data_IF_026525866745
#
_entry.id   IF_026525866745
#
_cell.length_a   1.000
_cell.length_b   1.000
_cell.length_c   1.000
_cell.angle_alpha   90.00
_cell.angle_beta   90.00
_cell.angle_gamma   90.00
#
_symmetry.space_group_name_H-M   'P 1'
#
loop_
_entity.id
_entity.type
_entity.pdbx_description
1 polymer ?
#
# COMPACT_ATOMS: atom_id res chain seq x y z
N UNK A 1 -52.97 -3.11 13.16
CA UNK A 1 -51.79 -3.38 12.11
C UNK A 1 -50.64 -2.50 11.90
N UNK A 2 -49.87 -2.67 12.82
CA UNK A 2 -48.57 -1.68 12.82
C UNK A 2 -47.51 -1.88 11.85
N UNK A 3 -47.66 -0.91 11.26
CA UNK A 3 -46.55 -0.83 10.11
C UNK A 3 -45.36 -0.67 10.44
N UNK A 4 -44.52 -2.02 10.69
CA UNK A 4 -42.87 -2.06 10.86
C UNK A 4 -42.47 -1.46 9.63
N UNK A 5 -42.03 -0.17 10.02
CA UNK A 5 -41.17 0.43 9.00
C UNK A 5 -39.77 0.03 9.27
N UNK A 6 -39.01 -0.63 8.47
CA UNK A 6 -37.66 -1.15 8.24
C UNK A 6 -36.68 -0.58 8.25
N UNK A 7 -36.62 -0.26 8.82
CA UNK A 7 -34.87 0.73 8.66
C UNK A 7 -34.11 0.01 7.93
N UNK A 8 -34.11 0.93 6.21
CA UNK A 8 -32.90 -0.09 5.49
C UNK A 8 -32.14 0.84 5.56
N UNK A 9 -30.62 -0.04 6.09
CA UNK A 9 -29.41 0.97 6.84
C UNK A 9 -28.88 1.01 5.33
N UNK A 10 -28.90 2.63 4.89
CA UNK A 10 -28.45 2.92 3.85
C UNK A 10 -27.20 2.42 3.65
N UNK A 11 -26.55 1.75 2.48
CA UNK A 11 -25.75 1.02 2.46
C UNK A 11 -23.93 1.72 2.84
N UNK A 12 -23.32 1.70 3.93
CA UNK A 12 -22.11 2.33 4.02
C UNK A 12 -21.40 2.35 2.67
N UNK A 13 -21.16 3.48 2.36
CA UNK A 13 -20.54 3.50 1.41
C UNK A 13 -19.38 2.58 0.95
N UNK A 14 -19.32 2.00 -0.83
CA UNK A 14 -18.72 0.88 -0.86
C UNK A 14 -16.87 1.05 -0.14
N UNK A 15 -16.24 1.79 0.22
CA UNK A 15 -14.93 2.04 0.40
C UNK A 15 -15.07 1.56 1.70
N UNK A 16 -15.86 1.67 2.73
CA UNK A 16 -16.49 1.34 4.36
C UNK A 16 -16.21 -0.04 4.45
N UNK A 17 -16.47 -1.07 3.47
CA UNK A 17 -16.84 -2.43 3.75
C UNK A 17 -15.53 -3.42 3.68
N UNK A 18 -14.78 -2.76 2.70
CA UNK A 18 -13.10 -3.38 2.80
C UNK A 18 -12.45 -2.64 4.23
N UNK A 19 -12.24 -1.36 4.40
CA UNK A 19 -11.30 -0.88 5.57
C UNK A 19 -11.92 -2.10 6.45
N UNK A 20 -13.39 -2.08 6.82
CA UNK A 20 -13.60 -2.74 8.02
C UNK A 20 -13.02 -4.51 8.67
N UNK A 21 -13.02 -5.16 6.93
CA UNK A 21 -12.65 -6.23 6.66
C UNK A 21 -11.31 -6.45 6.54
N UNK A 22 -10.54 -5.48 6.70
CA UNK A 22 -9.42 -5.47 6.69
C UNK A 22 -8.93 -5.57 8.21
N UNK A 23 -9.32 -4.41 8.79
CA UNK A 23 -9.21 -4.23 9.93
C UNK A 23 -9.53 -5.87 10.97
N UNK A 24 -10.77 -6.24 10.39
CA UNK A 24 -11.09 -7.52 11.06
C UNK A 24 -9.98 -8.84 11.13
N UNK A 25 -9.82 -8.76 9.99
CA UNK A 25 -8.93 -10.05 8.99
C UNK A 25 -7.35 -9.72 10.01
N UNK A 26 -7.01 -8.34 10.09
CA UNK A 26 -5.45 -8.40 11.04
C UNK A 26 -6.33 -7.86 12.00
N UNK A 27 -6.55 -8.34 13.60
CA UNK A 27 -6.74 -7.87 14.16
C UNK A 27 -5.17 -7.71 15.10
N UNK A 28 -4.83 -6.69 15.36
CA UNK A 28 -3.84 -6.01 16.45
C UNK A 28 -4.20 -5.79 17.46
N UNK A 29 -4.89 -6.84 17.92
CA UNK A 29 -4.78 -6.94 19.36
C UNK A 29 -3.20 -7.31 20.17
N UNK A 30 -2.51 -7.82 20.17
CA UNK A 30 -1.36 -7.65 20.48
C UNK A 30 -0.10 -6.87 19.19
N UNK A 31 1.17 -6.37 20.05
CA UNK A 31 1.98 -5.64 19.69
C UNK A 31 2.64 -6.77 18.84
N UNK A 32 2.46 -8.09 19.03
CA UNK A 32 3.49 -9.23 18.36
C UNK A 32 3.05 -9.71 17.16
N UNK A 33 1.60 -9.58 16.89
CA UNK A 33 0.75 -9.61 15.58
C UNK A 33 1.71 -8.74 14.46
N UNK A 34 2.26 -7.56 14.91
CA UNK A 34 3.04 -6.59 13.98
C UNK A 34 4.31 -6.74 13.79
N UNK A 35 4.84 -7.31 15.32
CA UNK A 35 6.55 -7.56 15.50
C UNK A 35 6.83 -8.81 14.55
N UNK A 36 6.30 -9.63 14.37
CA UNK A 36 6.29 -11.05 13.62
C UNK A 36 6.98 -10.45 11.92
N UNK A 37 5.71 -10.03 11.41
CA UNK A 37 5.47 -9.70 10.02
C UNK A 37 6.76 -8.59 9.18
N UNK A 38 7.12 -7.72 10.17
CA UNK A 38 8.31 -6.91 10.25
C UNK A 38 9.28 -7.89 10.00
N UNK A 39 9.40 -8.20 11.04
CA UNK A 39 10.66 -9.14 11.55
C UNK A 39 10.79 -9.82 10.51
N UNK A 40 9.97 -10.62 9.77
CA UNK A 40 10.53 -11.07 8.34
C UNK A 40 10.35 -10.67 7.12
N UNK A 41 9.96 -9.35 7.24
CA UNK A 41 10.20 -8.04 6.28
C UNK A 41 11.67 -7.83 6.22
N UNK A 42 12.47 -7.67 7.47
CA UNK A 42 13.20 -7.43 7.58
C UNK A 42 14.83 -8.67 7.47
N UNK A 43 14.18 -9.20 7.56
CA UNK A 43 15.20 -10.84 7.55
C UNK A 43 15.23 -11.14 6.03
N UNK A 44 13.84 -10.94 5.22
CA UNK A 44 13.83 -11.24 4.10
C UNK A 44 14.43 -10.35 3.17
N UNK A 45 14.82 -8.74 3.44
CA UNK A 45 15.22 -7.49 2.69
C UNK A 45 16.76 -8.07 3.04
N UNK A 46 17.30 -8.34 4.37
CA UNK A 46 18.50 -8.39 4.56
C UNK A 46 19.18 -9.99 4.04
N UNK A 47 18.74 -10.88 3.61
CA UNK A 47 19.02 -12.27 3.32
C UNK A 47 19.24 -11.87 1.93
N UNK A 48 18.23 -10.71 0.55
CA UNK A 48 18.12 -10.50 -0.61
C UNK A 48 19.24 -9.37 -0.65
N UNK A 49 19.91 -8.70 0.29
CA UNK A 49 21.05 -7.70 0.52
C UNK A 49 22.62 -8.54 0.72
N UNK A 50 22.15 -9.38 1.50
CA UNK A 50 23.59 -10.13 1.46
C UNK A 50 23.56 -11.10 0.24
N UNK A 51 22.84 -11.59 -0.39
CA UNK A 51 22.72 -12.76 -1.76
C UNK A 51 23.33 -11.77 -2.66
N UNK A 52 23.13 -10.77 -2.72
CA UNK A 52 23.64 -9.25 -3.91
C UNK A 52 25.06 -9.31 -3.54
N UNK A 53 25.71 -8.89 -2.02
CA UNK A 53 26.61 -8.45 -1.77
C UNK A 53 27.61 -9.30 -2.15
N UNK A 54 27.28 -10.79 -2.04
CA UNK A 54 27.74 -12.18 -2.02
C UNK A 54 27.73 -12.16 -4.03
N UNK A 55 27.29 -11.83 -4.30
CA UNK A 55 27.15 -12.15 -5.80
C UNK A 55 26.62 -13.25 -6.15
N UNK A 56 26.12 -13.92 -5.59
CA UNK A 56 24.85 -14.94 -5.50
C UNK A 56 23.98 -14.72 -6.27
N UNK A 57 23.74 -13.46 -6.20
CA UNK A 57 21.73 -12.60 -6.63
C UNK A 57 22.24 -11.59 -7.84
N UNK A 58 22.04 -11.56 -9.15
CA UNK A 58 22.50 -10.02 -9.68
C UNK A 58 21.30 -9.05 -9.59
N UNK A 59 21.45 -8.07 -9.57
CA UNK A 59 20.35 -7.01 -9.87
C UNK A 59 19.51 -7.08 -10.32
N UNK A 60 19.68 -8.01 -11.57
CA UNK A 60 18.56 -7.80 -12.37
C UNK A 60 17.84 -9.13 -12.30
N UNK A 61 18.50 -9.86 -11.47
CA UNK A 61 17.34 -11.28 -10.83
C UNK A 61 16.99 -10.86 -9.60
N UNK A 62 17.19 -9.83 -8.91
CA UNK A 62 16.53 -9.29 -7.71
C UNK A 62 15.04 -8.70 -8.47
N UNK A 63 15.22 -7.50 -9.56
CA UNK A 63 14.21 -7.23 -10.32
C UNK A 63 13.15 -7.84 -10.88
N UNK A 64 13.94 -9.11 -11.43
CA UNK A 64 13.01 -9.84 -12.31
C UNK A 64 12.58 -11.05 -10.85
N UNK A 65 13.05 -11.17 -9.85
CA UNK A 65 12.54 -11.67 -8.87
C UNK A 65 11.34 -11.14 -8.42
N UNK A 66 11.59 -10.32 -8.52
CA UNK A 66 10.11 -9.08 -7.67
C UNK A 66 9.10 -9.20 -8.23
N UNK A 67 9.50 -9.06 -9.39
CA UNK A 67 8.46 -9.14 -10.74
C UNK A 67 7.60 -10.47 -10.94
N UNK A 68 8.26 -11.32 -10.77
CA UNK A 68 8.01 -12.21 -10.81
C UNK A 68 6.91 -13.23 -9.55
N UNK A 69 7.29 -12.59 -8.55
CA UNK A 69 6.63 -12.77 -7.15
C UNK A 69 5.42 -11.67 -7.55
N UNK A 70 5.53 -10.48 -8.08
CA UNK A 70 4.15 -9.58 -8.46
C UNK A 70 3.00 -10.57 -8.65
N UNK A 71 3.62 -11.26 -9.84
CA UNK A 71 2.31 -11.50 -10.69
C UNK A 71 2.09 -13.09 -10.23
N UNK A 72 2.76 -13.94 -9.62
CA UNK A 72 2.49 -14.89 -9.14
C UNK A 72 0.97 -14.75 -7.56
N UNK A 73 1.94 -13.56 -6.80
CA UNK A 73 1.04 -13.85 -6.16
C UNK A 73 -0.33 -12.74 -6.39
N UNK A 74 -0.70 -11.74 -7.33
CA UNK A 74 -2.03 -11.63 -7.86
C UNK A 74 -2.44 -12.38 -8.67
N UNK A 75 -1.52 -13.54 -9.42
CA UNK A 75 -2.50 -14.74 -10.21
C UNK A 75 -3.55 -15.71 -8.80
N UNK A 76 -2.41 -15.85 -7.86
CA UNK A 76 -3.39 -16.35 -6.70
C UNK A 76 -4.30 -16.13 -6.15
N UNK A 77 -4.20 -14.41 -5.83
CA UNK A 77 -4.92 -13.71 -5.67
C UNK A 77 -6.57 -13.60 -6.23
N UNK A 78 -6.53 -13.35 -7.52
CA UNK A 78 -6.93 -14.09 -8.81
C UNK A 78 -7.71 -15.17 -8.84
N UNK A 79 -7.17 -16.25 -8.84
CA UNK A 79 -7.41 -17.57 -8.40
C UNK A 79 -8.57 -17.59 -7.24
N UNK A 80 -8.32 -16.96 -5.98
CA UNK A 80 -8.73 -17.10 -4.87
C UNK A 80 -10.09 -16.40 -5.45
N UNK A 81 -9.95 -15.35 -6.10
CA UNK A 81 -11.83 -14.67 -6.27
C UNK A 81 -12.52 -15.31 -6.93
N UNK A 82 -12.03 -16.04 -7.90
CA UNK A 82 -13.00 -16.93 -8.25
C UNK A 82 -13.45 -17.96 -7.21
N UNK A 83 -13.23 -18.44 -6.97
CA UNK A 83 -13.45 -19.63 -5.42
C UNK A 83 -14.95 -18.76 -4.75
N UNK A 84 -14.79 -17.32 -4.32
CA UNK A 84 -15.60 -16.81 -3.52
C UNK A 84 -16.76 -16.00 -4.49
N UNK A 85 -18.15 -15.80 -3.83
CA UNK A 85 -19.77 -15.54 -4.32
C UNK A 85 -19.44 -13.85 -5.05
N UNK A 86 -19.85 -13.46 -5.78
CA UNK A 86 -19.16 -12.13 -6.50
C UNK A 86 -19.69 -11.22 -5.13
N UNK A 87 -21.06 -11.33 -4.88
CA UNK A 87 -21.41 -9.94 -3.24
C UNK A 87 -20.14 -10.28 -1.97
N UNK A 88 -19.76 -11.61 -1.92
CA UNK A 88 -18.45 -10.95 -0.40
C UNK A 88 -17.08 -10.31 -1.62
N UNK A 89 -16.76 -10.29 -3.03
CA UNK A 89 -15.92 -9.67 -3.35
C UNK A 89 -15.67 -8.17 -3.55
N UNK A 90 -14.35 -7.62 -2.96
CA UNK A 90 -14.37 -6.36 -3.20
C UNK A 90 -14.95 -5.44 -4.37
N UNK A 91 -14.54 -5.61 -5.24
CA UNK A 91 -14.76 -5.75 -6.73
C UNK A 91 -16.39 -5.58 -6.97
N UNK A 92 -17.23 -6.40 -6.00
CA UNK A 92 -18.85 -5.81 -5.69
C UNK A 92 -19.03 -4.16 -5.62
N UNK A 93 -18.15 -3.26 -5.19
CA UNK A 93 -18.44 -2.02 -4.70
C UNK A 93 -18.11 -0.89 -5.21
N UNK A 94 -16.77 -1.32 -6.57
CA UNK A 94 -15.76 -0.44 -7.31
C UNK A 94 -16.30 -0.91 -8.78
N UNK A 95 -16.12 0.23 -9.43
CA UNK A 95 -16.80 0.11 -11.23
C UNK A 95 -15.93 -1.49 -11.66
N UNK A 96 -16.85 -1.65 -12.49
CA UNK A 96 -16.08 -3.22 -12.71
C UNK A 96 -15.21 -3.14 -13.38
N UNK A 97 -14.04 -3.28 -13.67
CA UNK A 97 -12.97 -3.19 -14.36
C UNK A 97 -12.99 -4.94 -14.73
N UNK A 98 -13.16 -4.98 -16.10
CA UNK A 98 -13.20 -6.50 -16.94
C UNK A 98 -12.61 -7.32 -16.80
N UNK A 99 -12.39 -8.63 -16.67
CA UNK A 99 -11.28 -9.34 -16.92
C UNK A 99 -9.91 -8.65 -17.51
N UNK A 100 -10.67 -8.79 -19.03
CA UNK A 100 -9.69 -8.28 -20.01
C UNK A 100 -9.30 -6.85 -19.87
N UNK A 101 -9.93 -6.45 -19.17
CA UNK A 101 -9.45 -5.13 -19.00
C UNK A 101 -8.05 -5.09 -17.84
N UNK A 102 -8.30 -6.02 -16.99
CA UNK A 102 -7.23 -6.38 -15.63
C UNK A 102 -6.17 -6.49 -15.99
N UNK A 103 -6.38 -7.81 -17.07
CA UNK A 103 -4.95 -8.40 -17.98
C UNK A 103 -4.52 -7.53 -18.72
N UNK A 104 -5.25 -6.88 -19.30
CA UNK A 104 -4.57 -5.61 -20.39
C UNK A 104 -3.68 -4.20 -19.25
N UNK A 105 -4.09 -4.02 -18.41
CA UNK A 105 -3.65 -2.86 -17.34
C UNK A 105 -2.23 -3.81 -16.78
N UNK A 106 -2.21 -4.71 -16.34
CA UNK A 106 -0.95 -5.68 -16.16
C UNK A 106 -0.14 -5.61 -17.51
N UNK A 107 -0.58 -6.19 -18.04
CA UNK A 107 0.33 -6.36 -19.78
C UNK A 107 0.83 -5.20 -20.01
N UNK A 108 0.17 -3.79 -19.86
CA UNK A 108 1.11 -2.44 -20.09
C UNK A 108 1.59 -2.01 -19.19
N UNK A 109 1.61 -2.41 -17.72
CA UNK A 109 2.38 -2.57 -16.62
C UNK A 109 3.46 -2.84 -17.00
N UNK A 110 3.68 -4.32 -16.99
CA UNK A 110 4.86 -5.20 -16.79
C UNK A 110 5.64 -4.58 -18.33
N UNK A 111 4.85 -3.91 -19.52
CA UNK A 111 5.98 -3.51 -21.01
C UNK A 111 6.13 -2.36 -20.21
N UNK A 112 5.91 -1.12 -19.34
CA UNK A 112 6.30 -0.07 -19.36
C UNK A 112 7.26 -0.54 -18.01
N UNK A 113 7.36 -1.50 -16.72
CA UNK A 113 8.35 -1.98 -15.83
C UNK A 113 9.49 -2.43 -17.08
N UNK A 114 9.14 -3.15 -18.21
CA UNK A 114 10.32 -3.58 -19.33
C UNK A 114 11.21 -2.89 -19.78
N UNK A 115 10.32 -1.51 -19.95
CA UNK A 115 10.80 -0.49 -20.82
C UNK A 115 11.78 0.47 -19.72
N UNK A 116 11.29 0.73 -18.19
CA UNK A 116 12.10 1.46 -17.42
C UNK A 116 13.34 0.72 -16.99
N UNK A 117 13.26 -0.78 -16.48
CA UNK A 117 14.15 -1.18 -15.72
C UNK A 117 15.10 -1.55 -17.19
N UNK A 118 14.86 -1.88 -18.53
CA UNK A 118 15.70 -1.59 -19.53
C UNK A 118 16.74 -0.30 -20.04
N UNK A 119 15.72 0.83 -19.42
CA UNK A 119 16.72 2.01 -19.52
C UNK A 119 17.73 2.00 -18.42
N UNK A 120 17.34 1.95 -16.70
CA UNK A 120 17.87 1.53 -15.97
C UNK A 120 19.37 0.76 -16.30
N UNK A 121 18.86 -0.32 -16.68
CA UNK A 121 20.04 -1.02 -16.66
C UNK A 121 21.18 -0.90 -17.85
N UNK A 122 20.72 -0.72 -18.76
CA UNK A 122 21.10 -0.72 -20.08
C UNK A 122 22.33 1.17 -20.12
N UNK A 123 21.30 1.80 -19.67
CA UNK A 123 21.69 3.77 -19.36
C UNK A 123 21.78 3.77 -18.25
N UNK A 124 21.63 3.68 -17.50
CA UNK A 124 22.54 3.95 -15.94
C UNK A 124 23.23 3.15 -15.62
N UNK A 125 22.87 1.98 -15.27
CA UNK A 125 23.93 0.90 -14.19
C UNK A 125 25.37 0.71 -15.51
N UNK A 126 25.26 0.33 -17.21
CA UNK A 126 25.71 0.01 -17.95
C UNK A 126 26.48 -1.05 -17.66
N UNK A 127 25.29 -2.49 -17.01
CA UNK A 127 25.58 -3.49 -17.31
C UNK A 127 23.93 -4.13 -18.22
N UNK A 128 24.18 -3.96 -19.23
CA UNK A 128 22.96 -4.75 -20.21
C UNK A 128 22.71 -5.91 -19.65
N UNK A 129 21.45 -6.31 -19.60
CA UNK A 129 20.88 -7.22 -18.83
C UNK A 129 21.65 -8.64 -19.83
N UNK A 130 22.39 -9.78 -19.47
CA UNK A 130 22.52 -10.90 -20.23
C UNK A 130 21.54 -11.75 -20.75
N UNK A 131 20.83 -10.76 -21.20
CA UNK A 131 19.16 -10.90 -22.45
C UNK A 131 19.80 -12.02 -23.67
N UNK A 132 20.73 -12.22 -23.64
CA UNK A 132 21.61 -13.62 -24.16
C UNK A 132 21.55 -14.90 -23.58
N UNK A 133 21.51 -14.58 -22.67
CA UNK A 133 21.36 -15.91 -21.22
C UNK A 133 20.34 -16.49 -21.64
N UNK A 134 19.04 -15.69 -21.24
CA UNK A 134 17.61 -15.94 -21.43
C UNK A 134 16.98 -16.24 -22.78
N UNK A 135 17.58 -15.60 -24.28
CA UNK A 135 17.12 -16.28 -25.27
C UNK A 135 17.35 -17.67 -25.56
N UNK A 136 17.94 -18.52 -25.30
CA UNK A 136 18.09 -19.95 -25.45
C UNK A 136 16.98 -20.50 -24.73
N UNK A 137 16.33 -20.26 -23.96
CA UNK A 137 15.30 -21.06 -23.04
C UNK A 137 15.07 -20.46 -21.59
N UNK A 138 13.65 -19.79 -21.69
CA UNK A 138 13.55 -18.97 -20.39
C UNK A 138 13.01 -20.54 -19.38
N UNK A 139 13.14 -21.16 -19.49
CA UNK A 139 13.01 -22.29 -18.49
C UNK A 139 14.70 -22.97 -18.00
N UNK A 140 15.89 -22.80 -18.85
CA UNK A 140 17.07 -23.13 -18.72
C UNK A 140 17.44 -22.20 -17.66
N UNK A 141 17.06 -20.66 -17.73
CA UNK A 141 17.36 -19.66 -16.64
C UNK A 141 17.07 -19.87 -15.62
N UNK A 142 15.45 -20.70 -15.37
CA UNK A 142 15.08 -20.73 -13.88
C UNK A 142 16.10 -21.92 -13.33
N UNK A 143 16.34 -23.12 -14.40
CA UNK A 143 17.39 -24.01 -13.38
C UNK A 143 18.27 -23.92 -12.51
N UNK A 144 19.22 -22.51 -13.32
CA UNK A 144 20.57 -22.43 -12.51
C UNK A 144 20.41 -21.13 -11.56
N UNK A 145 19.40 -20.32 -11.90
CA UNK A 145 19.04 -18.90 -11.52
C UNK A 145 19.31 -19.34 -9.69
N UNK A 146 19.56 -18.31 -8.94
CA UNK A 146 19.31 -18.08 -7.69
C UNK A 146 17.26 -18.07 -6.81
N UNK A 147 17.22 -17.31 -8.14
CA UNK A 147 15.80 -16.83 -7.76
C UNK A 147 14.78 -18.36 -7.90
N UNK A 148 14.87 -19.46 -8.16
CA UNK A 148 13.88 -20.61 -8.18
C UNK A 148 13.96 -20.41 -6.99
N UNK A 149 14.25 -20.58 -5.82
CA UNK A 149 14.38 -21.00 -4.14
C UNK A 149 13.45 -20.28 -3.87
N UNK A 150 13.84 -18.71 -3.64
CA UNK A 150 12.65 -17.51 -3.14
C UNK A 150 11.34 -17.71 -3.99
N UNK A 151 11.42 -18.31 -4.85
CA UNK A 151 10.15 -17.75 -5.74
C UNK A 151 9.05 -18.92 -5.67
N UNK A 152 9.92 -19.99 -5.05
CA UNK A 152 9.01 -21.13 -4.51
C UNK A 152 8.50 -21.32 -3.25
N UNK A 153 9.77 -20.42 -2.19
CA UNK A 153 9.27 -20.22 -0.63
C UNK A 153 7.84 -19.51 -0.65
N UNK A 154 7.72 -18.33 -1.84
CA UNK A 154 6.71 -16.99 -1.87
C UNK A 154 5.73 -17.91 -2.42
N UNK A 155 5.38 -18.85 -3.28
CA UNK A 155 4.70 -19.74 -3.89
C UNK A 155 3.70 -20.47 -2.39
N UNK A 156 4.66 -21.17 -1.93
CA UNK A 156 4.47 -21.97 -1.19
C UNK A 156 3.23 -21.22 0.23
N UNK A 157 3.91 -19.99 0.54
CA UNK A 157 3.64 -19.43 1.91
C UNK A 157 2.16 -18.35 1.19
N UNK A 158 2.35 -17.86 0.09
CA UNK A 158 1.00 -17.30 -0.40
C UNK A 158 0.14 -18.09 -0.34
N UNK A 159 0.17 -19.93 -1.01
CA UNK A 159 -0.74 -20.79 -1.23
C UNK A 159 -1.93 -20.95 0.54
N UNK A 160 -0.94 -21.84 1.59
CA UNK A 160 -1.08 -21.36 2.69
C UNK A 160 -1.80 -20.57 3.31
N UNK A 161 -1.60 -19.17 3.29
CA UNK A 161 -2.11 -17.82 3.22
C UNK A 161 -3.53 -17.97 2.96
N UNK A 162 -3.55 -18.19 1.49
CA UNK A 162 -5.03 -18.51 0.46
C UNK A 162 -5.48 -19.43 1.01
N UNK A 163 -5.90 -20.47 1.36
CA UNK A 163 -6.12 -21.58 2.66
C UNK A 163 -6.82 -20.48 3.84
N UNK A 164 -5.57 -19.96 4.87
CA UNK A 164 -6.26 -19.02 5.67
C UNK A 164 -7.15 -18.73 5.29
N UNK A 165 -7.70 -17.25 4.30
CA UNK A 165 -7.97 -16.58 4.39
C UNK A 165 -9.57 -17.39 3.81
N UNK A 166 -9.27 -18.11 2.94
CA UNK A 166 -10.60 -18.75 2.65
C UNK A 166 -11.13 -19.38 4.03
N UNK A 167 -10.46 -19.96 5.19
CA UNK A 167 -11.10 -20.66 5.71
C UNK A 167 -11.30 -19.27 7.61
N UNK A 168 -10.56 -18.70 7.15
CA UNK A 168 -11.40 -17.17 8.02
C UNK A 168 -12.57 -16.75 7.58
N UNK A 169 -12.37 -16.64 6.18
CA UNK A 169 -13.69 -16.11 5.55
C UNK A 169 -15.34 -16.71 5.37
N UNK A 170 -15.27 -18.26 5.44
CA UNK A 170 -15.96 -19.29 6.00
C UNK A 170 -16.50 -18.83 7.20
N UNK A 171 -15.96 -18.98 8.42
CA UNK A 171 -15.94 -18.56 10.23
C UNK A 171 -17.17 -17.15 10.16
N UNK A 172 -16.26 -16.34 9.44
CA UNK A 172 -17.02 -15.06 9.44
C UNK A 172 -17.77 -14.29 9.10
N UNK A 173 -17.85 -14.86 7.74
CA UNK A 173 -18.69 -13.86 6.33
C UNK A 173 -18.13 -12.51 6.03
N UNK A 174 -19.08 -12.29 4.77
CA UNK A 174 -18.63 -10.62 4.78
C UNK A 174 -17.70 -10.22 3.83
N UNK A 175 -17.25 -9.47 3.31
CA UNK A 175 -16.25 -9.08 2.34
C UNK A 175 -14.81 -9.93 2.11
N UNK A 176 -14.24 -10.14 1.39
CA UNK A 176 -13.25 -11.28 1.45
C UNK A 176 -12.09 -10.29 0.98
N UNK A 177 -11.12 -11.23 1.52
CA UNK A 177 -9.79 -9.92 2.20
C UNK A 177 -8.57 -11.27 1.72
N UNK A 178 -7.93 -11.10 0.48
CA UNK A 178 -6.84 -11.75 -0.19
C UNK A 178 -5.12 -11.02 0.47
N UNK A 179 -4.55 -12.00 1.29
CA UNK A 179 -3.35 -11.56 1.57
C UNK A 179 -2.12 -11.63 0.84
N UNK A 180 -2.63 -12.64 -0.22
CA UNK A 180 -1.59 -12.83 -1.44
C UNK A 180 -1.63 -11.66 -2.36
N UNK A 181 -2.90 -11.16 -2.86
CA UNK A 181 -3.45 -9.69 -3.28
C UNK A 181 -2.43 -8.63 -2.17
N UNK A 182 -2.67 -8.48 -1.53
CA UNK A 182 -2.01 -7.32 -0.47
C UNK A 182 -0.47 -7.48 -0.73
N UNK A 183 0.30 -8.62 -0.54
CA UNK A 183 1.55 -8.61 -0.98
C UNK A 183 2.01 -8.92 -2.11
N UNK A 184 0.69 -9.04 -2.73
CA UNK A 184 1.28 -8.54 -4.38
C UNK A 184 1.50 -7.37 -4.63
N UNK A 185 0.69 -6.59 -3.91
CA UNK A 185 0.40 -5.33 -4.06
C UNK A 185 1.84 -4.51 -3.74
N UNK A 186 2.00 -5.14 -2.41
CA UNK A 186 3.73 -4.08 -2.32
C UNK A 186 4.61 -5.02 -3.41
N UNK A 187 4.90 -6.32 -4.27
CA UNK A 187 6.04 -6.08 -5.07
C UNK A 187 5.96 -5.46 -6.27
N UNK A 188 3.98 -4.99 -6.54
CA UNK A 188 4.54 -3.70 -7.73
C UNK A 188 4.56 -2.49 -6.98
N UNK A 189 4.60 -2.16 -5.81
CA UNK A 189 4.90 -0.73 -5.03
C UNK A 189 6.29 -0.69 -5.21
N UNK A 190 7.09 -1.80 -4.87
CA UNK A 190 8.51 -1.87 -4.88
C UNK A 190 9.14 -1.73 -6.76
N UNK A 191 8.51 -2.70 -7.75
CA UNK A 191 8.49 -2.33 -9.31
C UNK A 191 8.54 -0.60 -9.16
N UNK A 192 7.56 -0.42 -8.99
CA UNK A 192 7.57 1.07 -9.30
C UNK A 192 8.15 1.86 -8.60
N UNK A 193 8.06 1.66 -7.23
CA UNK A 193 9.23 2.85 -6.12
C UNK A 193 11.20 2.56 -6.57
N UNK A 194 11.35 1.36 -7.08
CA UNK A 194 12.57 1.26 -7.41
C UNK A 194 13.54 1.00 -9.11
N UNK A 195 11.52 1.53 -10.10
CA UNK A 195 12.25 1.66 -10.94
C UNK A 195 12.68 2.83 -11.28
N UNK A 196 12.15 3.91 -10.26
CA UNK A 196 12.68 5.21 -10.11
C UNK A 196 13.99 5.07 -9.23
N UNK A 197 14.95 4.87 -8.77
CA UNK A 197 16.24 4.72 -8.12
C UNK A 197 16.34 6.00 -7.21
N UNK A 198 15.55 6.89 -6.85
CA UNK A 198 15.35 7.80 -5.96
C UNK A 198 13.73 8.06 -5.55
N UNK A 199 13.15 7.34 -6.05
CA UNK A 199 12.07 8.09 -5.33
C UNK A 199 11.32 7.78 -3.94
N UNK A 200 12.06 6.76 -2.94
CA UNK A 200 12.06 6.36 -1.60
C UNK A 200 13.31 7.25 -1.16
N UNK A 201 14.41 8.03 -1.59
CA UNK A 201 15.07 9.23 -1.11
C UNK A 201 13.92 10.35 -0.77
N UNK A 202 13.32 10.66 -2.30
CA UNK A 202 12.53 11.72 -1.97
C UNK A 202 11.62 12.11 -1.63
N UNK A 203 10.59 10.62 -1.46
CA UNK A 203 9.70 10.54 -0.38
C UNK A 203 9.63 10.93 1.02
N UNK A 204 10.89 10.13 1.69
CA UNK A 204 11.62 9.85 2.90
C UNK A 204 11.96 11.33 3.17
N UNK A 205 12.56 12.29 2.55
CA UNK A 205 13.30 13.99 2.29
C UNK A 205 12.00 14.26 2.06
N UNK A 206 10.69 14.46 1.50
CA UNK A 206 9.50 14.98 1.23
C UNK A 206 8.47 14.88 2.31
N UNK A 207 8.66 13.24 2.51
CA UNK A 207 7.42 12.88 3.47
C UNK A 207 8.17 13.64 4.84
N UNK A 208 9.46 13.69 5.51
CA UNK A 208 10.07 14.24 6.70
C UNK A 208 9.57 15.34 6.66
N UNK A 209 10.36 16.65 5.64
CA UNK A 209 9.87 18.48 5.80
C UNK A 209 8.22 18.26 5.46
N UNK A 210 7.32 17.38 5.00
CA UNK A 210 5.98 17.75 5.36
C UNK A 210 5.39 17.26 6.56
N UNK A 211 6.03 16.23 7.61
CA UNK A 211 5.53 15.96 9.21
C UNK A 211 6.35 16.45 9.62
N UNK A 212 7.24 17.60 9.49
CA UNK A 212 7.84 18.48 10.57
C UNK A 212 7.34 20.16 10.00
N UNK A 213 6.48 20.21 8.85
CA UNK A 213 5.88 20.93 8.46
C UNK A 213 4.44 20.96 9.45
N UNK A 214 3.49 19.92 9.30
CA UNK A 214 2.53 19.77 10.16
C UNK A 214 2.76 19.81 11.62
N UNK A 215 4.13 19.12 12.35
CA UNK A 215 4.22 19.47 13.18
C UNK A 215 4.57 20.51 13.90
N UNK A 216 4.96 21.37 13.20
CA UNK A 216 4.86 22.94 13.40
C UNK A 216 3.53 23.22 13.51
N UNK A 217 2.84 23.31 12.56
CA UNK A 217 1.30 23.62 12.49
C UNK A 217 1.00 23.68 13.40
N UNK A 218 0.95 22.43 14.23
CA UNK A 218 -0.12 21.59 15.15
C UNK A 218 0.36 21.95 16.43
N UNK A 219 1.79 22.05 16.77
CA UNK A 219 2.36 22.93 18.27
C UNK A 219 2.11 24.71 18.13
N UNK A 220 1.80 25.28 16.64
CA UNK A 220 1.30 26.57 17.21
C UNK A 220 -0.09 26.44 16.92
N UNK A 221 -0.80 25.90 16.31
CA UNK A 221 -2.75 25.98 17.17
C UNK A 221 -3.17 25.49 18.04
N UNK A 222 -2.02 25.07 18.78
CA UNK A 222 -2.16 23.83 20.67
C UNK A 222 -1.76 25.33 21.34
N UNK A 223 -0.83 26.47 20.81
CA UNK A 223 -0.71 27.54 21.54
C UNK A 223 -1.79 28.95 21.70
N UNK A 224 -2.54 28.60 20.72
CA UNK A 224 -3.78 29.92 20.49
C UNK A 224 -5.18 29.13 20.15
N UNK A 225 -5.73 29.34 21.24
CA UNK A 225 -6.98 28.56 21.55
C UNK A 225 -8.20 29.20 20.84
N UNK A 226 -8.04 30.31 19.84
CA UNK A 226 -8.54 31.28 19.63
C UNK A 226 -9.71 31.07 17.97
N UNK A 227 -10.79 30.92 17.81
CA UNK A 227 -11.52 30.22 16.82
C UNK A 227 -11.67 31.37 16.02
N UNK A 228 -11.68 31.34 14.17
CA UNK A 228 -12.20 32.05 14.01
C UNK A 228 -11.48 33.15 12.85
N UNK A 229 -9.78 33.13 12.11
CA UNK A 229 -9.31 34.22 11.17
C UNK A 229 -8.48 33.03 10.10
N UNK A 230 -8.84 33.35 9.28
CA UNK A 230 -7.92 32.87 8.44
C UNK A 230 -6.32 33.82 8.05
N UNK A 231 -5.64 33.48 8.88
CA UNK A 231 -4.48 33.76 9.27
C UNK A 231 -3.41 33.80 8.55
N UNK A 232 -3.21 34.06 7.29
CA UNK A 232 -1.66 33.60 6.07
C UNK A 232 -0.42 32.92 7.65
N UNK A 233 -0.05 32.09 6.93
CA UNK A 233 1.35 31.62 7.34
C UNK A 233 2.07 32.33 8.01
N UNK A 234 2.17 32.25 9.34
CA UNK A 234 3.39 33.28 9.64
C UNK A 234 4.53 33.41 9.27
N UNK A 235 5.32 34.84 9.29
CA UNK A 235 6.47 34.53 9.01
C UNK A 235 8.00 33.53 9.29
N UNK A 236 7.64 33.19 9.94
CA UNK A 236 8.67 31.89 10.48
C UNK A 236 7.90 30.60 10.10
N UNK A 237 7.05 30.37 9.37
CA UNK A 237 6.39 28.96 8.62
C UNK A 237 6.85 29.37 7.44
N UNK A 238 6.99 30.63 6.45
CA UNK A 238 7.17 31.04 5.13
C UNK A 238 9.09 30.78 5.28
N UNK A 239 9.39 31.08 6.08
CA UNK A 239 11.07 31.37 5.85
C UNK A 239 11.42 29.22 6.17
N UNK A 240 10.52 29.02 7.11
CA UNK A 240 10.86 27.61 8.11
C UNK A 240 10.56 26.61 6.57
N UNK A 241 9.17 27.04 5.78
CA UNK A 241 9.21 26.33 3.93
C UNK A 241 10.40 26.78 3.49
N UNK A 242 10.57 28.11 2.92
CA UNK A 242 11.74 28.50 1.98
C UNK A 242 13.37 28.31 2.06
N UNK A 243 13.52 27.51 3.29
CA UNK A 243 14.66 26.69 3.79
C UNK A 243 14.92 25.63 3.61
N UNK A 244 13.60 24.87 4.50
CA UNK A 244 13.64 23.41 4.72
C UNK A 244 13.43 22.50 3.46
N UNK A 245 12.19 23.65 2.60
CA UNK A 245 12.07 22.73 1.23
C UNK A 245 13.69 22.49 0.25
N UNK A 246 14.12 23.41 0.30
CA UNK A 246 15.12 23.65 -0.82
C UNK A 246 16.57 23.07 -0.32
N UNK A 247 16.77 23.28 1.08
CA UNK A 247 17.62 22.01 1.93
C UNK A 247 17.12 20.34 1.59
N UNK A 248 16.08 20.38 1.84
CA UNK A 248 15.88 18.95 1.91
C UNK A 248 15.53 18.46 0.32
N UNK A 249 15.22 19.06 -0.69
CA UNK A 249 15.30 18.94 -2.08
C UNK A 249 16.64 18.98 -2.51
N UNK A 250 17.89 19.74 -2.13
CA UNK A 250 18.96 19.42 -2.31
C UNK A 250 19.58 18.72 -1.59
N UNK A 251 19.42 18.25 -0.29
CA UNK A 251 19.54 16.89 0.20
C UNK A 251 19.27 15.30 -0.90
N UNK A 252 18.21 15.67 -1.14
CA UNK A 252 17.71 14.48 -2.53
C UNK A 252 18.44 14.48 -3.25
N UNK A 253 18.61 15.45 -4.18
CA UNK A 253 19.81 15.69 -5.46
C UNK A 253 20.85 15.36 -4.72
N UNK A 254 21.20 15.58 -3.95
CA UNK A 254 22.30 14.91 -3.68
C UNK A 254 23.08 13.76 -3.39
N UNK A 255 21.64 13.11 -2.48
CA UNK A 255 21.73 11.49 -2.36
C UNK A 255 21.48 10.84 -3.70
N UNK A 256 20.62 11.90 -4.33
CA UNK A 256 20.43 11.35 -5.39
C UNK A 256 21.67 11.17 -6.69
N UNK A 257 22.90 12.44 -6.47
CA UNK A 257 24.36 12.05 -6.92
C UNK A 257 24.92 11.21 -6.53
N UNK A 258 25.16 11.31 -5.44
CA UNK A 258 25.68 10.31 -5.04
C UNK A 258 25.37 8.74 -5.10
N UNK A 259 23.92 8.19 -5.50
CA UNK A 259 23.70 6.81 -5.55
C UNK A 259 23.95 6.57 -7.41
N UNK A 260 23.61 7.60 -8.24
CA UNK A 260 24.44 8.00 -9.55
C UNK A 260 25.64 7.79 -9.45
N UNK A 261 26.68 8.57 -8.57
CA UNK A 261 28.23 8.27 -8.45
C UNK A 261 28.28 6.60 -8.46
N UNK A 262 27.69 6.46 -7.35
CA UNK A 262 27.76 4.86 -7.00
C UNK A 262 27.84 3.83 -7.91
N UNK A 263 27.07 3.90 -8.83
CA UNK A 263 27.07 2.80 -9.89
C UNK A 263 26.03 1.78 -9.64
N UNK A 264 25.98 0.85 -9.56
CA UNK A 264 25.44 -0.37 -9.23
C UNK A 264 25.11 -0.93 -8.09
N UNK A 265 25.74 -0.53 -7.45
CA UNK A 265 26.00 -0.61 -5.76
C UNK A 265 25.24 0.51 -4.98
N UNK A 266 24.68 1.70 -5.82
CA UNK A 266 24.12 2.54 -5.21
C UNK A 266 22.55 2.26 -5.70
N UNK A 267 22.47 2.22 -6.64
CA UNK A 267 21.02 1.48 -7.48
C UNK A 267 20.32 0.41 -6.27
N UNK A 268 21.17 -0.23 -6.42
CA UNK A 268 21.07 -1.64 -5.27
C UNK A 268 20.51 -1.25 -3.73
N UNK A 269 21.23 -0.34 -3.45
CA UNK A 269 20.61 0.00 -1.95
C UNK A 269 19.12 1.00 -1.69
N UNK A 270 19.09 1.62 -2.81
CA UNK A 270 17.84 2.68 -3.35
C UNK A 270 16.56 1.57 -3.64
N UNK A 271 17.37 0.11 -4.21
CA UNK A 271 16.04 -0.48 -4.49
C UNK A 271 15.82 -1.19 -3.17
N UNK A 272 16.60 -1.74 -2.56
CA UNK A 272 16.58 -2.46 -1.70
C UNK A 272 15.72 -1.75 -0.33
N UNK A 273 16.08 -0.33 -0.36
CA UNK A 273 15.24 0.59 0.61
C UNK A 273 13.96 0.87 0.21
N UNK A 274 13.63 0.94 -1.26
CA UNK A 274 11.93 1.17 -1.90
C UNK A 274 11.69 -0.15 -1.68
N UNK A 275 12.11 -1.39 -1.51
CA UNK A 275 11.47 -2.51 -1.28
C UNK A 275 10.81 -2.83 0.47
N UNK A 276 12.11 -2.82 1.17
CA UNK A 276 11.87 -2.77 2.71
C UNK A 276 10.70 -1.29 2.58
N UNK A 277 10.47 -0.27 2.34
CA UNK A 277 9.54 0.71 2.52
C UNK A 277 8.50 -0.25 2.47
N UNK A 278 8.08 -0.35 0.85
CA UNK A 278 6.86 -0.80 0.45
C UNK A 278 6.18 -2.02 1.22
N UNK A 279 7.24 -2.86 1.33
CA UNK A 279 6.40 -4.01 2.59
C UNK A 279 6.11 -3.28 3.60
N UNK A 280 6.88 -2.12 4.55
CA UNK A 280 6.46 -2.20 5.76
C UNK A 280 5.17 -1.01 5.39
N UNK A 281 4.98 0.03 4.74
CA UNK A 281 3.81 0.78 4.30
C UNK A 281 2.44 -0.07 4.43
N UNK A 282 3.09 -1.35 3.51
CA UNK A 282 1.78 -2.26 3.38
C UNK A 282 1.22 -2.90 4.79
N UNK A 283 2.31 -3.53 5.25
CA UNK A 283 1.89 -3.96 7.14
C UNK A 283 1.21 -3.01 8.05
N UNK A 284 1.31 -1.73 7.37
CA UNK A 284 1.12 -0.41 8.23
C UNK A 284 -0.42 -0.22 7.66
N UNK A 285 -1.20 -0.55 6.67
CA UNK A 285 -2.42 -0.53 6.45
C UNK A 285 -3.54 -1.09 7.16
N UNK A 286 -3.36 -2.22 7.61
CA UNK A 286 -4.14 -2.16 8.68
C UNK A 286 -4.75 -1.35 9.77
N UNK A 287 -3.60 -0.68 10.13
CA UNK A 287 -3.57 0.04 11.66
C UNK A 287 -4.41 1.16 10.59
N UNK A 288 -4.42 1.98 9.41
CA UNK A 288 -4.45 3.15 9.01
C UNK A 288 -6.38 2.44 9.05
N UNK A 289 -6.51 1.63 8.13
CA UNK A 289 -7.78 0.84 8.68
C UNK A 289 -8.56 0.78 9.67
N UNK A 290 -7.99 0.68 10.48
CA UNK A 290 -8.68 0.99 12.30
C UNK A 290 -8.51 2.07 12.75
N UNK A 291 -7.70 2.99 12.85
CA UNK A 291 -8.07 4.26 12.50
C UNK A 291 -9.33 4.97 12.39
N UNK A 292 -9.41 4.84 10.96
CA UNK A 292 -10.22 5.29 10.00
C UNK A 292 -12.05 4.55 10.83
N UNK A 293 -11.74 2.85 11.37
CA UNK A 293 -13.04 2.47 11.28
C UNK A 293 -13.31 3.00 12.76
N UNK A 294 -12.54 3.32 13.40
CA UNK A 294 -12.72 3.65 15.33
C UNK A 294 -13.49 5.35 15.02
N UNK A 295 -12.82 6.42 14.34
CA UNK A 295 -12.97 7.95 13.89
C UNK A 295 -14.40 7.62 13.48
N UNK A 296 -14.40 6.62 12.35
CA UNK A 296 -16.30 6.17 11.98
C UNK A 296 -17.38 5.86 12.92
N UNK A 297 -16.71 4.77 13.92
CA UNK A 297 -18.01 4.38 15.05
C UNK A 297 -17.97 5.76 16.13
N UNK A 298 -17.23 7.06 16.64
CA UNK A 298 -17.10 7.89 16.83
C UNK A 298 -18.01 8.97 16.37
N UNK A 299 -18.27 9.02 15.32
CA UNK A 299 -18.71 9.89 14.23
C UNK A 299 -20.26 9.59 14.49
N UNK A 300 -20.23 8.22 14.05
CA UNK A 300 -21.65 7.87 14.00
C UNK A 300 -22.35 7.74 15.23
N UNK A 301 -21.84 7.47 16.54
CA UNK A 301 -22.43 7.68 18.04
C UNK A 301 -22.70 8.96 18.28
N UNK A 302 -21.85 10.31 17.78
CA UNK A 302 -22.18 11.51 17.86
C UNK A 302 -23.27 11.97 17.31
N UNK A 303 -23.86 11.16 15.88
CA UNK A 303 -24.80 11.47 14.71
C UNK A 303 -26.08 11.10 15.68
N UNK A 304 -25.60 10.20 15.99
CA UNK A 304 -27.23 9.52 16.74
C UNK A 304 -27.61 10.05 17.95
N UNK A 305 -26.64 10.84 18.71
CA UNK A 305 -26.62 11.42 20.12
C UNK A 305 -27.47 12.58 19.20
N UNK A 306 -27.05 13.29 18.69
CA UNK A 306 -27.97 14.92 17.75
C UNK A 306 -29.02 14.77 17.73
N UNK A 307 -29.57 13.36 17.22
CA UNK A 307 -30.85 13.08 16.20
C UNK A 307 -31.99 12.74 17.48
N UNK A 308 -31.26 12.20 19.27
CA UNK A 308 -32.25 11.88 20.45
C UNK A 308 -32.36 13.58 20.91
N UNK A 309 -31.53 14.45 20.85
CA UNK A 309 -31.74 15.99 21.31
C UNK A 309 -32.48 17.09 20.64
N UNK A 310 -33.34 16.77 19.77
CA UNK A 310 -33.56 17.79 19.03
C UNK A 310 -35.43 17.53 20.12
N UNK A 311 -36.29 18.70 20.21
CA UNK A 311 -37.12 18.79 20.53
C UNK A 311 -38.50 18.53 19.42
N UNK A 312 -39.01 17.77 19.52
CA UNK A 312 -39.88 17.50 18.52
C UNK A 312 -40.77 18.49 18.38
N UNK A 313 -41.13 19.62 17.03
CA UNK A 313 -41.65 20.34 17.04
C UNK A 313 -43.54 20.50 17.43
N UNK A 314 -43.68 21.22 18.41
CA UNK A 314 -45.13 20.67 19.10
C UNK A 314 -46.19 21.16 17.56
N UNK A 315 -46.88 20.09 17.27
CA UNK A 315 -48.12 20.32 16.08
C UNK A 315 -48.89 21.21 16.74
N UNK A 316 -48.91 22.60 16.04
CA UNK A 316 -49.58 23.45 16.70
C UNK A 316 -50.78 23.21 15.48
N UNK A 317 -51.81 24.03 16.03
CA UNK A 317 -53.30 23.68 16.13
C UNK A 317 -53.49 23.36 14.41
N UNK A 318 -54.05 22.32 14.04
CA UNK A 318 -55.33 22.15 12.96
C UNK A 318 -56.67 23.38 13.26
N UNK A 319 -56.84 24.21 12.71
CA UNK A 319 -57.80 25.39 12.51
C UNK A 319 -58.89 24.53 11.65
N UNK A 320 -60.04 23.86 12.10
CA UNK A 320 -60.54 23.45 10.94
C UNK A 320 -61.68 24.98 10.55
N UNK A 321 -61.74 24.98 9.08
CA UNK A 321 -63.21 25.75 8.64
C UNK A 321 -64.27 25.79 8.94
N UNK A 322 -65.17 26.28 9.46
CA UNK A 322 -66.78 26.04 9.84
C UNK A 322 -67.51 26.15 8.24
#
# INVERSE_FOLDING_TARGET
MASSSRFDPSPAPAAFGYWSALAARYPAGSRWELVRPATAVVVANFLAGKALLRGELQPVELVLLVALEAVLLSAISWIQYFSVPAAARPDAQQPRMSPLERLRALLIGLLWLGIVYGVVFVYLLRQPPEWHTLAPGPLGFFRTSAIRWPLAATAGGALLDAFADRAFWHRRGGTFVSTPGFTGLARWLTLVLGGVPFFVPMALGFGGVLALLQRGERRLRGRDGSAGTERAPSIQLRIALLVLVPVGVAGVFRGLRWLTTAGPDGWMIGYLAAKLLAELALLGLPFLARQEAAAEREVRSRGVTRERTEPRPRREGRRRPQ
#
